data_IF_091482316910
#
_entry.id   IF_091482316910
#
_cell.length_a   1.000
_cell.length_b   1.000
_cell.length_c   1.000
_cell.angle_alpha   90.00
_cell.angle_beta   90.00
_cell.angle_gamma   90.00
#
_symmetry.space_group_name_H-M   'P 1'
#
loop_
_entity.id
_entity.type
_entity.pdbx_description
1 polymer ?
#
# COMPACT_ATOMS: atom_id res chain seq x y z
N UNK A 1 -10.25 -3.80 -11.83
CA UNK A 1 -11.14 -2.70 -11.68
C UNK A 1 -11.99 -3.11 -12.44
N UNK A 2 -13.28 -3.30 -10.63
CA UNK A 2 -14.81 -3.43 -11.22
C UNK A 2 -15.56 -1.72 -11.69
N UNK A 3 -15.78 -1.72 -12.76
CA UNK A 3 -16.31 -1.05 -12.96
C UNK A 3 -18.07 -1.20 -12.44
N UNK A 4 -18.66 -0.69 -11.47
CA UNK A 4 -19.70 -0.56 -10.98
C UNK A 4 -20.61 0.41 -11.31
N UNK A 5 -21.23 0.11 -12.67
CA UNK A 5 -22.66 1.30 -13.14
C UNK A 5 -23.21 1.68 -11.40
N UNK A 6 -22.95 2.58 -10.51
CA UNK A 6 -23.64 2.99 -9.81
C UNK A 6 -24.77 4.00 -9.94
N UNK A 7 -25.55 3.23 -10.16
CA UNK A 7 -27.40 4.13 -9.71
C UNK A 7 -26.48 5.50 -9.25
N UNK A 8 -27.38 6.57 -9.41
CA UNK A 8 -27.12 8.31 -9.24
C UNK A 8 -26.99 8.15 -7.98
N UNK A 9 -26.24 8.23 -7.38
CA UNK A 9 -25.49 8.62 -6.13
C UNK A 9 -25.39 10.28 -6.22
N UNK A 10 -26.05 11.05 -5.48
CA UNK A 10 -26.01 12.59 -6.01
C UNK A 10 -25.11 12.91 -4.90
N UNK A 11 -23.50 12.37 -4.82
CA UNK A 11 -22.82 13.12 -4.84
C UNK A 11 -22.06 14.19 -5.34
N UNK A 12 -22.99 15.46 -4.80
CA UNK A 12 -21.98 16.95 -4.97
C UNK A 12 -20.89 16.99 -4.77
N UNK A 13 -20.02 16.98 -5.27
CA UNK A 13 -18.69 17.73 -4.85
C UNK A 13 -17.14 16.68 -4.59
N UNK A 14 -17.48 15.77 -5.38
CA UNK A 14 -15.86 15.26 -5.66
C UNK A 14 -16.28 14.44 -6.49
N UNK A 15 -16.58 14.49 -8.14
CA UNK A 15 -16.27 14.21 -9.09
C UNK A 15 -14.60 13.96 -8.80
N UNK A 16 -14.37 12.56 -9.46
CA UNK A 16 -13.26 11.79 -10.09
C UNK A 16 -13.34 12.62 -11.46
N UNK A 17 -12.24 13.72 -10.97
CA UNK A 17 -11.48 14.60 -12.20
C UNK A 17 -10.71 13.74 -12.75
N UNK A 18 -10.95 12.94 -13.68
CA UNK A 18 -9.87 12.23 -13.87
C UNK A 18 -8.70 13.06 -14.00
N UNK A 19 -7.61 13.42 -13.60
CA UNK A 19 -6.64 14.30 -13.57
C UNK A 19 -5.61 13.96 -14.90
N UNK A 20 -5.45 14.64 -16.18
CA UNK A 20 -4.41 14.28 -16.83
C UNK A 20 -3.06 13.90 -16.25
N UNK A 21 -2.36 12.78 -16.76
CA UNK A 21 -0.85 12.62 -16.23
C UNK A 21 -0.29 14.12 -16.03
N UNK A 22 0.09 14.30 -14.77
CA UNK A 22 1.21 15.98 -14.95
C UNK A 22 1.94 15.65 -14.84
N UNK A 23 2.66 16.88 -15.42
CA UNK A 23 4.25 16.95 -15.43
C UNK A 23 5.09 16.23 -14.92
N UNK A 24 6.13 15.71 -15.21
CA UNK A 24 7.05 14.85 -14.64
C UNK A 24 7.34 16.23 -13.22
N UNK A 25 7.27 15.86 -12.13
CA UNK A 25 7.78 16.03 -10.81
C UNK A 25 9.62 16.52 -10.96
N UNK A 26 9.34 17.90 -10.49
CA UNK A 26 10.93 18.12 -10.24
C UNK A 26 11.32 16.82 -9.01
N UNK A 27 11.91 16.38 -10.01
CA UNK A 27 13.05 15.28 -8.92
C UNK A 27 13.42 16.22 -7.49
N UNK A 28 12.98 15.93 -6.19
CA UNK A 28 13.69 16.20 -5.41
C UNK A 28 14.92 15.61 -5.23
N UNK A 29 15.53 16.18 -4.75
CA UNK A 29 17.10 15.84 -4.17
C UNK A 29 16.85 14.97 -2.85
N UNK A 30 16.85 13.79 -3.29
CA UNK A 30 17.00 12.63 -1.86
C UNK A 30 18.52 12.41 -1.32
N UNK A 31 18.90 12.39 0.01
CA UNK A 31 19.94 11.75 0.20
C UNK A 31 19.71 10.36 0.38
N UNK A 32 20.75 9.59 -0.14
CA UNK A 32 20.78 8.16 0.05
C UNK A 32 20.90 7.32 1.78
N UNK A 33 19.46 7.16 1.17
CA UNK A 33 19.19 6.30 2.92
C UNK A 33 20.30 4.95 3.34
N UNK A 34 20.79 5.36 4.55
CA UNK A 34 21.66 4.31 4.88
C UNK A 34 20.51 3.54 5.57
N UNK A 35 20.86 1.74 5.00
CA UNK A 35 20.00 0.57 5.30
C UNK A 35 20.64 0.37 6.41
N UNK A 36 21.66 0.72 7.21
CA UNK A 36 22.36 0.13 8.29
C UNK A 36 21.36 0.48 9.59
N UNK A 37 20.06 1.25 9.49
CA UNK A 37 19.19 1.98 10.25
C UNK A 37 18.09 0.90 11.02
N UNK A 38 17.61 0.57 11.86
CA UNK A 38 16.28 0.07 11.65
C UNK A 38 15.04 1.01 11.08
N UNK A 39 14.31 0.83 10.79
CA UNK A 39 13.03 1.25 10.49
C UNK A 39 11.69 0.62 9.67
N UNK A 40 10.56 1.49 9.78
CA UNK A 40 9.16 0.95 9.43
C UNK A 40 8.99 1.36 8.51
N UNK A 41 8.62 0.86 7.32
CA UNK A 41 8.34 1.54 5.67
C UNK A 41 6.76 1.90 5.65
N UNK A 42 6.85 2.71 5.14
CA UNK A 42 5.36 3.43 5.01
C UNK A 42 5.28 3.96 3.50
N UNK A 43 4.81 2.93 2.34
CA UNK A 43 4.25 3.32 0.91
C UNK A 43 3.27 4.34 1.07
N UNK A 44 3.75 5.48 0.69
CA UNK A 44 2.52 6.32 0.01
C UNK A 44 1.48 6.17 -0.81
N UNK A 45 0.67 6.10 -1.05
CA UNK A 45 -0.66 6.40 -2.19
C UNK A 45 -0.64 7.14 -2.68
N UNK A 46 -1.22 6.62 -3.96
CA UNK A 46 -1.86 8.35 -4.54
C UNK A 46 -3.48 8.83 -3.63
N UNK A 47 -3.82 10.11 -3.25
CA UNK A 47 -4.67 10.41 -2.52
C UNK A 47 -5.50 10.74 -3.21
N UNK A 48 -6.11 10.14 -4.26
CA UNK A 48 -7.23 10.04 -5.45
C UNK A 48 -7.08 8.94 -5.73
N UNK A 49 -7.05 7.75 -5.51
CA UNK A 49 -7.02 6.56 -5.29
C UNK A 49 -8.58 6.09 -5.03
N UNK A 50 -9.30 5.40 -5.98
CA UNK A 50 -10.40 4.34 -5.02
C UNK A 50 -10.10 3.57 -3.93
N UNK A 51 -8.82 3.39 -3.88
CA UNK A 51 -8.39 2.56 -2.56
C UNK A 51 -8.38 3.35 -1.35
N UNK A 52 -8.21 4.32 -1.56
CA UNK A 52 -7.65 4.94 -0.26
C UNK A 52 -8.69 5.82 -0.24
N UNK A 53 -10.18 6.63 -1.06
CA UNK A 53 -11.75 6.96 -0.86
C UNK A 53 -12.02 6.19 -0.12
N UNK A 54 -12.36 5.05 -0.78
CA UNK A 54 -13.28 3.86 -0.64
C UNK A 54 -13.39 3.07 0.40
N UNK A 55 -12.10 2.63 0.19
CA UNK A 55 -11.59 1.72 1.29
C UNK A 55 -10.75 1.65 2.63
N UNK A 56 -10.48 3.23 2.78
CA UNK A 56 -9.62 3.57 3.84
C UNK A 56 -10.89 4.82 4.71
N UNK A 57 -11.62 3.68 5.32
CA UNK A 57 -12.45 4.48 5.96
C UNK A 57 -12.24 5.98 7.36
N UNK A 58 -11.23 5.58 8.12
CA UNK A 58 -10.31 5.96 9.19
C UNK A 58 -9.09 6.91 8.82
N UNK A 59 -8.45 6.44 8.00
CA UNK A 59 -7.60 7.66 7.76
C UNK A 59 -7.81 7.55 5.85
N UNK A 60 -8.19 8.44 5.07
CA UNK A 60 -8.35 8.89 3.81
C UNK A 60 -7.37 9.62 3.30
N UNK A 61 -6.10 9.78 3.81
CA UNK A 61 -5.34 10.74 2.76
C UNK A 61 -3.94 10.69 3.33
N UNK A 62 -2.95 10.70 2.38
CA UNK A 62 -1.48 10.64 2.82
C UNK A 62 -1.00 11.35 3.60
N UNK A 63 -1.70 12.51 3.98
CA UNK A 63 -1.69 13.54 5.04
C UNK A 63 -1.93 13.33 6.08
N UNK A 64 -3.04 12.28 6.34
CA UNK A 64 -3.53 12.03 8.02
C UNK A 64 -2.94 10.68 7.97
N UNK A 65 -1.89 9.93 7.40
CA UNK A 65 -1.25 8.59 7.16
C UNK A 65 -0.40 9.64 8.25
N UNK A 66 0.10 10.47 7.80
CA UNK A 66 1.75 10.86 8.26
C UNK A 66 1.34 11.50 9.75
N UNK A 67 0.13 12.48 10.09
CA UNK A 67 -0.14 13.02 11.12
C UNK A 67 -0.64 11.52 12.57
N UNK A 68 -0.95 10.47 11.96
CA UNK A 68 -1.36 9.35 12.97
C UNK A 68 -0.23 8.60 12.81
N UNK A 69 0.82 8.55 11.74
CA UNK A 69 2.12 8.18 12.50
C UNK A 69 3.04 9.01 13.47
N UNK A 70 2.94 10.39 13.32
CA UNK A 70 4.01 11.21 13.84
C UNK A 70 3.46 11.41 15.39
N UNK A 71 1.98 11.23 15.55
CA UNK A 71 1.09 10.82 16.80
C UNK A 71 1.60 9.44 17.67
N UNK A 72 1.65 8.84 17.06
CA UNK A 72 2.42 7.56 17.41
C UNK A 72 3.63 7.11 17.79
N UNK A 73 4.44 7.84 16.77
CA UNK A 73 6.11 8.25 17.76
C UNK A 73 5.78 8.95 18.79
N UNK A 74 4.99 9.54 19.14
CA UNK A 74 5.02 10.39 20.60
C UNK A 74 5.29 9.32 21.71
N UNK A 75 4.55 7.79 21.62
CA UNK A 75 3.95 7.21 22.48
C UNK A 75 5.03 5.80 22.62
N UNK A 76 5.27 5.65 20.78
CA UNK A 76 6.36 4.65 21.20
C UNK A 76 7.70 4.32 21.78
N UNK A 77 7.83 3.73 22.49
CA UNK A 77 9.06 3.36 23.62
C UNK A 77 10.50 3.24 22.83
N UNK A 78 10.86 2.66 21.90
CA UNK A 78 11.72 2.85 21.04
C UNK A 78 12.15 4.31 20.45
N UNK A 79 12.97 4.70 20.52
CA UNK A 79 13.08 6.55 20.04
C UNK A 79 14.10 6.24 19.32
N UNK A 80 14.46 5.08 18.74
CA UNK A 80 15.83 5.06 17.52
C UNK A 80 15.21 4.46 16.20
N UNK A 81 13.97 4.10 16.53
CA UNK A 81 12.98 3.45 15.24
C UNK A 81 12.69 4.67 14.50
N UNK A 82 13.17 4.65 12.92
CA UNK A 82 12.48 5.56 11.89
C UNK A 82 11.31 5.04 11.34
N UNK A 83 10.71 5.73 10.61
CA UNK A 83 9.41 5.52 10.12
C UNK A 83 10.25 5.89 8.73
N UNK A 84 10.45 5.68 7.40
CA UNK A 84 10.35 5.72 6.44
C UNK A 84 9.22 5.49 5.28
N UNK A 85 9.45 7.28 4.70
CA UNK A 85 8.12 7.14 3.77
C UNK A 85 8.78 7.26 2.35
N UNK A 86 8.10 6.45 1.59
CA UNK A 86 8.40 6.93 0.11
C UNK A 86 7.04 7.17 -0.96
N UNK A 87 6.83 8.74 -1.41
CA UNK A 87 6.13 8.95 -2.27
C UNK A 87 5.99 7.82 -3.33
N UNK A 88 4.60 8.02 -3.53
CA UNK A 88 4.18 7.43 -4.87
C UNK A 88 4.29 8.01 -6.77
N UNK A 89 5.09 7.17 -6.99
CA UNK A 89 5.75 7.93 -8.27
C UNK A 89 4.55 9.12 -9.01
N UNK A 90 3.03 8.53 -9.14
CA UNK A 90 2.19 9.08 -10.05
C UNK A 90 1.29 9.69 -9.15
N UNK A 91 1.68 9.39 -7.79
CA UNK A 91 0.57 10.75 -7.17
C UNK A 91 1.33 12.46 -7.53
N UNK A 92 0.29 13.13 -7.76
CA UNK A 92 0.30 15.03 -7.96
C UNK A 92 0.77 15.71 -6.54
N UNK A 93 -0.26 14.86 -5.25
CA UNK A 93 0.28 15.48 -4.43
C UNK A 93 1.99 15.82 -4.17
N UNK A 94 2.17 17.33 -3.03
CA UNK A 94 3.68 17.12 -2.93
C UNK A 94 3.27 17.32 -1.20
N UNK A 95 4.68 16.90 -0.51
CA UNK A 95 4.42 16.68 1.01
C UNK A 95 5.81 16.85 1.43
N UNK A 96 6.11 17.97 0.30
CA UNK A 96 7.45 18.78 0.62
C UNK A 96 7.42 19.38 2.50
N UNK A 97 6.76 20.25 2.80
CA UNK A 97 6.29 20.31 4.01
C UNK A 97 6.75 19.20 5.42
N UNK A 98 6.45 18.14 4.77
CA UNK A 98 6.65 16.85 6.07
C UNK A 98 7.94 16.06 5.59
N UNK A 99 8.82 16.72 4.98
CA UNK A 99 10.21 16.38 4.79
C UNK A 99 11.33 16.35 5.69
N UNK A 100 11.03 17.50 6.73
CA UNK A 100 11.69 18.02 7.81
C UNK A 100 11.06 18.43 8.89
N UNK A 101 10.01 17.68 9.23
CA UNK A 101 9.41 18.00 10.06
C UNK A 101 9.42 17.33 11.36
N UNK A 102 9.49 16.42 11.02
CA UNK A 102 9.73 15.41 12.18
C UNK A 102 11.26 14.19 12.09
N UNK A 103 12.17 14.44 12.79
CA UNK A 103 14.06 14.16 12.39
C UNK A 103 13.59 12.57 12.58
N UNK A 104 12.63 11.83 12.77
CA UNK A 104 12.19 10.10 13.04
C UNK A 104 11.31 10.05 11.81
N UNK A 105 10.67 10.84 10.88
CA UNK A 105 10.72 10.61 9.81
C UNK A 105 10.97 11.03 8.64
N UNK A 106 11.68 10.02 8.01
CA UNK A 106 12.25 10.12 6.38
C UNK A 106 11.65 10.28 5.29
N UNK A 107 11.71 11.14 4.09
CA UNK A 107 10.94 10.81 2.85
C UNK A 107 12.88 10.52 2.56
N UNK A 108 12.11 8.96 1.32
CA UNK A 108 13.43 8.82 0.61
C UNK A 108 12.95 7.94 -1.04
N UNK A 109 13.95 8.06 -2.15
CA UNK A 109 13.48 7.30 -3.03
C UNK A 109 13.85 6.47 -3.66
N UNK A 110 14.25 5.52 -2.53
CA UNK A 110 14.79 4.13 -2.59
C UNK A 110 13.81 3.45 -3.50
N UNK A 111 14.54 2.03 -4.24
CA UNK A 111 13.98 0.91 -4.48
C UNK A 111 12.89 0.44 -3.93
N UNK A 112 11.85 0.50 -3.75
CA UNK A 112 10.34 -0.66 -3.09
C UNK A 112 10.89 -1.09 -2.35
N UNK A 113 11.35 -2.08 -3.32
CA UNK A 113 11.82 -3.75 -2.74
C UNK A 113 12.84 -3.58 -1.70
N UNK A 114 13.85 -2.69 -2.18
CA UNK A 114 14.80 -2.76 -0.97
C UNK A 114 14.43 -2.04 0.37
N UNK A 115 13.31 -1.24 0.06
CA UNK A 115 12.74 -0.66 1.37
C UNK A 115 12.52 -1.57 2.26
N UNK A 116 11.18 -2.57 1.41
CA UNK A 116 10.36 -3.43 1.92
C UNK A 116 11.70 -4.88 2.95
N UNK A 117 12.70 -4.97 1.88
CA UNK A 117 13.49 -6.44 2.50
C UNK A 117 14.06 -5.76 3.94
N UNK A 118 14.80 -4.56 3.66
CA UNK A 118 15.12 -4.40 5.05
C UNK A 118 14.88 -3.84 6.07
N UNK A 119 13.00 -2.91 5.76
CA UNK A 119 12.31 -3.25 6.96
C UNK A 119 11.85 -4.02 8.17
N UNK A 120 12.00 -3.42 9.08
CA UNK A 120 11.29 -4.49 10.67
C UNK A 120 9.83 -4.95 10.12
N UNK A 121 9.40 -3.60 9.53
CA UNK A 121 7.61 -4.01 8.92
C UNK A 121 7.05 -3.03 8.08
N UNK A 122 6.02 -3.23 7.55
CA UNK A 122 5.30 -2.09 6.69
C UNK A 122 4.20 -1.56 7.44
N UNK A 123 3.99 -0.16 7.21
CA UNK A 123 2.87 0.06 7.83
C UNK A 123 2.03 0.37 6.27
N UNK A 124 0.71 0.48 6.04
CA UNK A 124 0.10 0.88 5.06
C UNK A 124 -1.25 0.97 4.91
N UNK A 125 -1.87 1.90 3.88
CA UNK A 125 -3.55 2.03 4.09
C UNK A 125 -4.54 0.28 3.62
N UNK A 126 -4.10 -0.15 2.42
CA UNK A 126 -4.63 -0.91 1.81
C UNK A 126 -3.81 -1.07 0.50
N UNK A 127 -2.37 -0.92 0.06
CA UNK A 127 -1.23 -0.42 -1.14
C UNK A 127 -0.70 -2.01 -1.39
N UNK A 128 -1.34 -2.22 -2.70
CA UNK A 128 -0.20 -3.31 -3.35
C UNK A 128 0.95 -3.57 -2.65
N UNK A 129 1.98 -2.79 -2.25
CA UNK A 129 2.82 -2.59 -1.41
C UNK A 129 2.87 -3.73 -0.70
N UNK A 130 1.85 -3.75 0.05
CA UNK A 130 1.46 -4.70 1.26
C UNK A 130 1.55 -5.90 1.34
N UNK A 131 0.79 -6.40 -0.24
CA UNK A 131 0.77 -7.77 -0.83
C UNK A 131 2.56 -8.20 -1.23
N UNK A 132 3.04 -6.94 -1.30
CA UNK A 132 4.68 -7.75 -2.16
C UNK A 132 5.70 -7.84 -0.58
N UNK A 133 4.87 -6.66 0.25
CA UNK A 133 5.87 -6.95 1.56
C UNK A 133 5.26 -8.30 2.24
N UNK A 134 4.40 -8.76 2.32
CA UNK A 134 3.65 -10.42 2.71
C UNK A 134 4.26 -11.19 2.11
N UNK A 135 4.37 -10.89 0.93
CA UNK A 135 5.05 -12.47 -0.32
C UNK A 135 6.67 -12.16 0.51
N UNK A 136 7.08 -11.17 0.27
CA UNK A 136 8.17 -11.31 1.29
C UNK A 136 8.65 -11.72 2.83
N UNK A 137 7.63 -12.08 3.55
CA UNK A 137 7.83 -12.52 4.68
C UNK A 137 7.97 -11.76 5.78
N UNK A 138 7.81 -10.09 5.56
CA UNK A 138 7.62 -8.95 6.44
C UNK A 138 6.16 -8.80 7.17
N UNK A 139 6.28 -8.67 8.45
CA UNK A 139 5.25 -7.88 9.22
C UNK A 139 4.34 -6.85 8.34
N UNK A 140 3.09 -6.93 8.12
CA UNK A 140 2.51 -5.99 7.40
C UNK A 140 1.29 -5.41 8.31
N UNK A 141 1.08 -3.96 8.70
CA UNK A 141 0.13 -3.57 9.27
C UNK A 141 -0.67 -2.94 8.12
N UNK A 142 -2.28 -3.10 8.51
CA UNK A 142 -3.18 -2.69 7.44
C UNK A 142 -4.13 -1.56 8.07
N UNK A 143 -4.05 -0.47 7.73
CA UNK A 143 -4.77 0.55 8.70
C UNK A 143 -6.22 0.73 7.38
N UNK A 144 -6.76 0.34 6.26
CA UNK A 144 -7.94 0.48 5.55
C UNK A 144 -7.88 -1.17 5.25
N UNK A 145 -9.31 -1.51 4.37
CA UNK A 145 -9.40 -2.36 4.03
C UNK A 145 -8.97 -2.95 2.79
N UNK A 146 -8.34 -3.97 2.35
CA UNK A 146 -7.93 -4.87 2.03
C UNK A 146 -8.22 -5.93 1.56
N UNK A 147 -7.63 -6.74 0.97
CA UNK A 147 -7.91 -8.41 -0.06
C UNK A 147 -7.13 -9.26 0.90
N UNK A 148 -5.92 -8.39 1.11
CA UNK A 148 -4.70 -9.48 2.15
C UNK A 148 -4.97 -8.77 3.52
N UNK A 149 -5.32 -8.15 4.59
CA UNK A 149 -6.13 -7.78 5.54
C UNK A 149 -6.66 -9.45 6.08
N UNK A 150 -6.46 -10.38 6.08
CA UNK A 150 -6.45 -12.00 6.85
C UNK A 150 -5.48 -12.30 7.71
N UNK A 151 -6.06 -12.37 8.63
CA UNK A 151 -5.22 -13.22 10.19
C UNK A 151 -4.40 -14.01 9.10
N UNK A 152 -3.05 -14.60 9.99
CA UNK A 152 -1.67 -14.84 9.30
C UNK A 152 -1.47 -14.29 8.23
N UNK A 153 -1.92 -13.15 7.28
CA UNK A 153 -1.47 -13.10 6.15
C UNK A 153 -0.68 -11.75 6.46
N UNK A 154 -1.34 -10.69 7.26
CA UNK A 154 -1.28 -9.48 7.63
C UNK A 154 -1.91 -9.20 9.04
N UNK A 155 -1.61 -7.61 9.73
CA UNK A 155 -2.49 -7.68 10.38
C UNK A 155 -2.75 -6.02 10.61
N UNK A 156 -4.57 -6.31 10.90
CA UNK A 156 -5.32 -4.96 10.37
C UNK A 156 -5.15 -3.93 11.41
N UNK A 157 -4.81 -2.99 11.86
CA UNK A 157 -5.34 -1.75 12.64
C UNK A 157 -6.42 -0.94 12.96
N UNK A 158 -7.46 -1.00 13.71
CA UNK A 158 -8.32 -0.11 13.93
C UNK A 158 -8.22 0.71 14.50
N UNK A 159 -6.86 1.07 15.40
CA UNK A 159 -7.28 2.46 15.72
C UNK A 159 -5.68 2.90 16.26
N UNK A 160 -5.66 4.02 16.86
CA UNK A 160 -4.33 4.75 16.85
C UNK A 160 -3.13 3.88 18.26
N UNK A 161 -3.96 3.51 19.25
CA UNK A 161 -3.60 2.57 20.35
C UNK A 161 -3.11 1.47 19.97
N UNK A 162 -3.89 0.63 19.05
CA UNK A 162 -3.61 -0.80 18.52
C UNK A 162 -2.25 -0.57 17.32
N UNK A 163 -2.02 0.33 16.54
CA UNK A 163 -1.11 1.02 15.86
C UNK A 163 0.35 1.12 17.13
N UNK A 164 0.02 1.56 17.67
CA UNK A 164 0.80 1.68 19.05
C UNK A 164 1.85 0.53 19.84
N UNK A 165 0.38 -0.39 20.02
CA UNK A 165 0.73 -1.39 20.63
C UNK A 165 1.76 -2.15 19.73
N UNK A 166 0.87 -2.39 18.32
CA UNK A 166 1.71 -3.12 17.32
C UNK A 166 3.85 -2.89 16.90
N UNK A 167 3.88 -1.26 16.96
CA UNK A 167 4.81 -1.10 16.94
C UNK A 167 5.92 -1.35 18.01
N UNK A 168 5.39 -0.86 19.49
CA UNK A 168 6.44 -1.60 20.60
C UNK A 168 6.43 -2.96 20.50
N UNK A 169 5.31 -3.89 19.80
CA UNK A 169 5.59 -5.27 20.31
C UNK A 169 5.57 -6.13 18.88
N UNK A 170 6.46 -5.57 18.13
CA UNK A 170 6.68 -6.21 16.45
C UNK A 170 6.88 -7.87 16.58
N UNK A 171 7.49 -8.21 17.29
CA UNK A 171 8.06 -9.17 17.83
C UNK A 171 6.97 -10.65 17.64
N UNK A 172 5.26 -9.57 18.64
CA UNK A 172 4.24 -10.37 18.75
C UNK A 172 3.89 -10.87 16.88
N UNK A 173 3.85 -9.68 16.41
CA UNK A 173 3.24 -10.40 14.87
C UNK A 173 4.03 -11.05 14.34
N UNK A 174 3.70 -12.14 13.73
CA UNK A 174 4.42 -13.09 12.82
C UNK A 174 3.04 -13.53 11.63
N UNK A 175 3.62 -13.95 10.31
CA UNK A 175 2.69 -14.57 9.09
C UNK A 175 2.66 -15.78 9.73
N UNK A 176 1.40 -16.30 9.81
CA UNK A 176 1.46 -17.82 9.54
C UNK A 176 1.83 -18.10 8.36
N UNK A 177 2.92 -19.00 7.75
CA UNK A 177 3.35 -19.92 6.68
C UNK A 177 2.18 -20.48 6.24
N UNK A 178 1.38 -21.32 6.36
CA UNK A 178 0.51 -21.92 6.10
C UNK A 178 -0.63 -20.95 5.18
N UNK A 179 -1.05 -20.39 5.95
CA UNK A 179 -2.53 -19.34 5.99
C UNK A 179 -1.89 -18.51 4.83
N UNK A 180 -0.81 -17.81 5.11
CA UNK A 180 -0.45 -16.79 3.74
C UNK A 180 0.44 -17.28 2.58
N UNK A 181 0.96 -18.57 2.69
CA UNK A 181 0.92 -19.35 1.53
C UNK A 181 0.14 -19.76 0.78
N UNK A 182 -1.23 -20.52 1.20
CA UNK A 182 -2.01 -20.57 0.97
C UNK A 182 -2.25 -19.28 -0.05
N UNK A 183 -2.87 -18.16 0.87
CA UNK A 183 -3.44 -17.06 0.39
C UNK A 183 -2.34 -16.53 -1.24
N UNK A 184 -1.60 -16.40 -1.08
CA UNK A 184 -0.73 -16.41 -2.03
C UNK A 184 -1.08 -17.34 -3.47
N UNK A 185 -1.07 -18.45 -3.13
CA UNK A 185 -0.95 -19.68 -3.94
C UNK A 185 -2.80 -19.64 -4.59
N UNK A 186 -3.42 -18.92 -3.81
CA UNK A 186 -4.57 -19.09 -4.24
C UNK A 186 -4.64 -17.31 -5.12
N UNK A 187 -4.37 -16.74 -5.03
CA UNK A 187 -4.28 -14.96 -5.39
C UNK A 187 -3.64 -15.70 -7.20
N UNK A 188 -2.35 -16.05 -7.27
CA UNK A 188 -1.89 -16.48 -8.52
C UNK A 188 -2.26 -17.68 -8.98
N UNK A 189 -3.14 -18.80 -8.71
CA UNK A 189 -3.49 -19.76 -9.33
C UNK A 189 -5.16 -19.72 -9.78
N UNK A 190 -5.83 -19.44 -9.03
CA UNK A 190 -7.36 -18.91 -8.99
C UNK A 190 -7.60 -17.79 -9.00
N UNK A 191 -7.06 -16.24 -8.88
CA UNK A 191 -7.51 -14.92 -8.48
C UNK A 191 -7.18 -14.11 -9.50
N UNK A 192 -5.66 -14.20 -9.58
CA UNK A 192 -5.32 -13.21 -10.94
C UNK A 192 -4.95 -13.84 -12.22
N UNK A 193 -4.58 -13.27 -13.36
CA UNK A 193 -4.02 -13.00 -14.38
C UNK A 193 -3.12 -13.37 -14.84
N UNK A 194 -2.32 -14.13 -15.32
CA UNK A 194 -0.49 -13.83 -15.27
C UNK A 194 -0.79 -12.49 -16.40
N UNK A 195 0.31 -11.79 -16.49
CA UNK A 195 0.80 -10.78 -16.99
C UNK A 195 0.31 -9.35 -16.18
N UNK A 196 0.71 -8.23 -17.15
CA UNK A 196 0.56 -6.56 -16.81
C UNK A 196 -0.27 -6.71 -17.76
N UNK A 197 -1.23 -5.62 -16.98
CA UNK A 197 -2.02 -5.04 -17.35
C UNK A 197 -1.78 -3.54 -18.45
N UNK A 198 -0.54 -2.94 -18.53
CA UNK A 198 -0.06 -1.78 -19.73
C UNK A 198 -0.07 -1.99 -20.78
N UNK A 199 -0.75 -1.01 -21.36
CA UNK A 199 -1.15 -1.70 -22.90
C UNK A 199 0.05 -1.69 -24.18
N UNK A 200 1.31 -1.38 -23.33
CA UNK A 200 2.57 -1.62 -24.37
C UNK A 200 2.97 -3.31 -24.47
N UNK A 201 2.44 -3.74 -23.55
CA UNK A 201 2.64 -5.23 -23.47
C UNK A 201 1.70 -6.48 -24.14
N UNK A 202 0.89 -6.02 -24.54
CA UNK A 202 -0.54 -7.01 -25.35
C UNK A 202 -0.56 -6.45 -26.57
N UNK A 203 -0.17 -7.29 -27.49
CA UNK A 203 -0.40 -7.64 -28.69
C UNK A 203 -2.00 -8.48 -29.22
N UNK A 204 -2.15 -8.04 -30.25
CA UNK A 204 -3.65 -8.52 -30.48
C UNK A 204 -3.86 -10.36 -30.44
N UNK A 205 -2.67 -10.99 -30.56
CA UNK A 205 -2.90 -12.35 -30.01
C UNK A 205 -2.87 -12.42 -28.84
N UNK A 206 -2.58 -12.34 -27.89
CA UNK A 206 -2.43 -11.84 -26.48
C UNK A 206 -2.82 -13.17 -25.70
N UNK A 207 -2.15 -14.06 -25.38
CA UNK A 207 -2.55 -15.23 -24.31
C UNK A 207 -3.35 -14.91 -23.06
N UNK A 208 -3.40 -13.43 -22.57
CA UNK A 208 -3.96 -13.04 -21.77
C UNK A 208 -5.59 -12.90 -22.24
N UNK A 209 -5.85 -12.39 -23.43
CA UNK A 209 -7.13 -12.10 -23.72
C UNK A 209 -8.14 -13.22 -23.73
N UNK A 210 -7.35 -14.25 -24.37
CA UNK A 210 -7.53 -15.88 -24.17
C UNK A 210 -8.15 -16.40 -23.06
N UNK A 211 -7.44 -16.14 -21.87
CA UNK A 211 -7.59 -16.56 -20.54
C UNK A 211 -8.22 -15.87 -19.65
N UNK A 212 -8.26 -14.63 -20.15
CA UNK A 212 -9.16 -13.43 -19.59
C UNK A 212 -10.60 -14.19 -20.09
N UNK A 213 -10.69 -14.49 -21.36
CA UNK A 213 -12.46 -14.99 -21.88
C UNK A 213 -12.90 -16.33 -21.31
N UNK A 214 -11.65 -17.01 -21.44
CA UNK A 214 -11.81 -18.31 -20.53
C UNK A 214 -12.45 -17.85 -19.19
N UNK A 215 -11.46 -17.45 -18.47
CA UNK A 215 -11.86 -17.38 -17.14
C UNK A 215 -13.38 -16.77 -16.54
N UNK A 216 -13.44 -15.24 -17.50
CA UNK A 216 -14.73 -15.07 -16.92
C UNK A 216 -16.15 -16.18 -17.90
N UNK A 217 -16.01 -16.66 -18.69
CA UNK A 217 -16.90 -17.94 -19.65
C UNK A 217 -16.91 -18.95 -18.11
N UNK A 218 -15.99 -19.35 -17.65
CA UNK A 218 -15.96 -20.20 -16.41
C UNK A 218 -16.96 -19.88 -15.41
N UNK A 219 -16.70 -18.59 -15.39
CA UNK A 219 -17.88 -17.82 -14.15
C UNK A 219 -19.35 -17.79 -14.41
N UNK A 220 -19.78 -17.47 -15.88
CA UNK A 220 -21.02 -17.33 -16.10
C UNK A 220 -21.75 -18.77 -16.52
N UNK A 221 -20.83 -19.58 -16.55
CA UNK A 221 -21.05 -20.88 -16.89
C UNK A 221 -21.70 -21.78 -15.70
N UNK A 222 -21.28 -21.46 -14.67
CA UNK A 222 -22.23 -21.06 -12.91
C UNK A 222 -23.66 -20.67 -12.83
#
# INVERSE_FOLDING_TARGET
ICYVESEKVNRKDKCLEVREPHKKRKSLVFDEFDFSKEYIFVPFQVDFDSQVIINSPRVNSMVELYYVIEKALKKVVDKDVLFIVKEHPSDSSTYSEFHERNPRIKFVNENTEDLIRNARAVITLNSSVGIEASMLGKTVFVMGNACYAIEGVSNQINSDEELVDAINNLADYTQDKVVSGSFFYYLEQKYLLPGAWQKEQFGADDHHVVQFENKVGSVLEK
#
